data_IF_406364066065
#
_entry.id   IF_406364066065
#
_cell.length_a   1.000
_cell.length_b   1.000
_cell.length_c   1.000
_cell.angle_alpha   90.00
_cell.angle_beta   90.00
_cell.angle_gamma   90.00
#
_symmetry.space_group_name_H-M   'P 1'
#
loop_
_entity.id
_entity.type
_entity.pdbx_description
1 polymer ?
#
# COMPACT_ATOMS: atom_id res chain seq x y z
N UNK A 1 10.91 5.34 -20.07
CA UNK A 1 10.94 4.81 -19.09
C UNK A 1 10.73 5.55 -17.91
N UNK A 2 11.68 6.44 -17.68
CA UNK A 2 11.92 7.63 -16.37
C UNK A 2 10.94 9.01 -16.52
N UNK A 3 10.61 9.26 -17.91
CA UNK A 3 10.34 10.56 -18.17
C UNK A 3 8.83 10.04 -18.12
N UNK A 4 8.41 9.21 -18.91
CA UNK A 4 6.93 8.62 -18.62
C UNK A 4 6.54 8.04 -17.78
N UNK A 5 7.42 7.83 -15.89
CA UNK A 5 6.99 7.90 -15.14
C UNK A 5 6.53 9.11 -14.52
N UNK A 6 7.67 10.00 -14.77
CA UNK A 6 7.18 11.51 -14.20
C UNK A 6 6.12 11.93 -14.67
N UNK A 7 5.89 12.18 -15.88
CA UNK A 7 4.89 12.60 -16.73
C UNK A 7 3.38 12.06 -16.24
N UNK A 8 3.48 10.67 -16.17
CA UNK A 8 2.39 9.87 -15.33
C UNK A 8 2.46 10.30 -13.69
N UNK A 9 3.48 10.47 -12.87
CA UNK A 9 2.78 11.22 -11.63
C UNK A 9 2.91 12.76 -11.88
N UNK A 10 2.26 13.67 -12.66
CA UNK A 10 2.13 14.91 -12.67
C UNK A 10 0.56 14.64 -12.50
N UNK A 11 -0.32 13.73 -13.05
CA UNK A 11 -1.70 13.51 -13.15
C UNK A 11 -2.26 13.04 -11.75
N UNK A 12 -1.26 12.18 -10.58
CA UNK A 12 -1.40 11.32 -9.73
C UNK A 12 -1.84 12.72 -8.47
N UNK A 13 -2.66 12.68 -7.83
CA UNK A 13 -2.71 13.11 -6.49
C UNK A 13 -2.03 13.57 -5.84
N UNK A 14 -1.70 14.58 -5.03
CA UNK A 14 -0.73 15.40 -4.12
C UNK A 14 -1.24 14.48 -2.67
N UNK A 15 -0.13 14.35 -2.06
CA UNK A 15 -0.67 13.40 -0.70
C UNK A 15 -1.42 12.05 -0.96
N UNK A 16 -1.54 11.53 -2.15
CA UNK A 16 -1.98 10.19 -2.56
C UNK A 16 -0.96 8.99 -2.52
N UNK A 17 -1.86 8.39 -2.46
CA UNK A 17 -1.10 6.98 -3.07
C UNK A 17 -1.00 6.15 -4.41
N UNK A 18 0.04 6.21 -4.96
CA UNK A 18 0.43 5.40 -6.42
C UNK A 18 -0.48 4.77 -7.16
N UNK A 19 -1.11 4.77 -8.34
CA UNK A 19 -2.63 3.78 -8.68
C UNK A 19 -2.15 2.61 -8.07
N UNK A 20 -1.23 2.09 -8.38
CA UNK A 20 -1.10 0.34 -8.36
C UNK A 20 -1.01 -0.05 -6.31
N UNK A 21 -1.22 1.12 -6.09
CA UNK A 21 -1.30 1.01 -4.57
C UNK A 21 -2.75 0.91 -4.20
N UNK A 22 -3.57 1.91 -4.73
CA UNK A 22 -4.97 2.03 -4.90
C UNK A 22 -5.86 0.96 -5.37
N UNK A 23 -5.29 0.45 -6.20
CA UNK A 23 -5.90 -0.44 -6.85
C UNK A 23 -6.16 -2.24 -6.33
N UNK A 24 -4.72 -1.81 -5.13
CA UNK A 24 -4.94 -2.73 -4.55
C UNK A 24 -5.77 -3.12 -3.87
N UNK A 25 -5.95 -1.90 -3.03
CA UNK A 25 -6.57 -1.30 -2.12
C UNK A 25 -8.43 -1.57 -2.33
N UNK A 26 -8.76 -1.34 -3.28
CA UNK A 26 -10.31 -1.21 -3.78
C UNK A 26 -10.17 -2.84 -4.55
N UNK A 27 -9.62 -3.81 -4.53
CA UNK A 27 -9.60 -5.13 -4.42
C UNK A 27 -10.23 -5.59 -3.87
N UNK A 28 -9.22 -5.52 -2.53
CA UNK A 28 -9.63 -5.84 -0.86
C UNK A 28 -10.45 -5.14 -0.01
N UNK A 29 -11.21 -3.68 -0.74
CA UNK A 29 -12.30 -3.36 -0.62
C UNK A 29 -13.86 -4.04 -0.99
N UNK A 30 -13.85 -5.22 -2.06
CA UNK A 30 -14.65 -5.92 -2.46
C UNK A 30 -14.66 -7.24 -1.14
N UNK A 31 -14.16 -7.12 -0.40
CA UNK A 31 -13.70 -8.56 0.15
C UNK A 31 -14.09 -8.73 1.89
N UNK A 32 -13.72 -7.26 1.81
CA UNK A 32 -13.69 -6.90 3.73
C UNK A 32 -15.10 -7.55 4.69
N UNK A 33 -16.31 -7.01 3.92
CA UNK A 33 -17.52 -7.79 4.33
C UNK A 33 -17.62 -9.45 4.89
N UNK A 34 -16.39 -9.69 4.68
CA UNK A 34 -16.28 -11.30 5.06
C UNK A 34 -16.01 -11.49 6.02
N UNK A 35 -15.40 -10.63 6.89
CA UNK A 35 -14.72 -10.38 8.32
C UNK A 35 -15.62 -9.71 9.15
N UNK A 36 -15.75 -10.23 10.45
CA UNK A 36 -16.50 -9.92 11.64
C UNK A 36 -15.00 -8.78 12.47
N UNK A 37 -15.10 -7.85 13.02
CA UNK A 37 -14.30 -6.94 13.48
C UNK A 37 -14.38 -6.77 15.35
N UNK A 38 -13.48 -7.18 15.99
CA UNK A 38 -13.99 -7.14 17.71
C UNK A 38 -12.53 -6.01 17.78
N UNK A 39 -12.59 -5.52 18.74
CA UNK A 39 -11.33 -4.77 19.37
C UNK A 39 -11.11 -5.46 20.45
N UNK A 40 -9.49 -5.30 20.73
CA UNK A 40 -8.82 -6.05 21.88
C UNK A 40 -8.52 -4.60 22.60
N UNK A 41 -7.90 -3.88 21.90
CA UNK A 41 -7.27 -2.48 22.45
C UNK A 41 -7.54 -1.71 21.43
N UNK A 42 -7.72 -0.10 21.10
CA UNK A 42 -7.26 0.97 20.75
C UNK A 42 -6.44 1.16 19.45
N UNK A 43 -5.63 -0.13 19.33
CA UNK A 43 -4.84 -0.38 17.76
C UNK A 43 -4.97 -1.59 17.46
N UNK A 44 -5.25 -2.25 18.93
CA UNK A 44 -5.23 -4.05 18.55
C UNK A 44 -6.43 -4.82 17.81
N UNK A 45 -6.79 -5.02 16.80
CA UNK A 45 -8.06 -5.99 16.31
C UNK A 45 -8.41 -7.04 15.90
N UNK A 46 -9.21 -8.14 16.19
CA UNK A 46 -9.29 -9.54 15.85
C UNK A 46 -10.51 -9.55 14.66
N UNK A 47 -9.58 -9.68 13.45
CA UNK A 47 -10.82 -10.02 12.23
C UNK A 47 -11.13 -11.47 12.44
N UNK A 48 -12.19 -11.84 12.09
CA UNK A 48 -12.63 -13.21 12.05
C UNK A 48 -14.02 -13.26 10.87
N UNK A 49 -13.44 -14.31 10.08
CA UNK A 49 -13.58 -14.80 9.10
C UNK A 49 -15.46 -15.46 9.29
N UNK A 50 -16.37 -14.67 8.90
CA UNK A 50 -17.86 -15.30 9.17
C UNK A 50 -18.41 -16.60 8.58
N UNK A 51 -17.31 -17.23 7.48
CA UNK A 51 -17.61 -18.71 7.35
C UNK A 51 -16.66 -19.91 7.51
N UNK A 52 -15.44 -19.07 8.22
CA UNK A 52 -14.75 -20.45 9.08
C UNK A 52 -13.82 -20.36 10.44
N UNK A 53 -14.59 -18.97 10.88
CA UNK A 53 -14.39 -18.39 12.33
C UNK A 53 -12.68 -18.16 12.46
N UNK A 54 -12.07 -18.24 11.43
CA UNK A 54 -10.48 -18.46 11.48
C UNK A 54 -10.20 -16.90 12.06
N UNK A 55 -9.40 -16.50 13.42
CA UNK A 55 -9.20 -15.25 13.86
C UNK A 55 -8.06 -14.88 13.40
N UNK A 56 -7.54 -13.96 12.94
CA UNK A 56 -6.40 -13.09 12.64
C UNK A 56 -6.06 -11.33 13.79
N UNK A 57 -5.05 -11.63 14.14
CA UNK A 57 -4.73 -10.35 15.00
C UNK A 57 -4.20 -9.35 13.56
N UNK A 58 -4.49 -7.94 13.88
CA UNK A 58 -4.33 -6.68 13.35
C UNK A 58 -3.48 -5.95 14.43
N UNK A 59 -2.67 -5.00 14.30
CA UNK A 59 -2.01 -4.38 14.90
C UNK A 59 -2.12 -3.25 14.12
N UNK A 60 -2.88 -2.18 14.24
CA UNK A 60 -2.62 -1.07 13.32
C UNK A 60 -1.40 0.21 13.89
N UNK A 61 -0.99 0.16 15.19
CA UNK A 61 0.12 0.81 15.10
C UNK A 61 1.51 0.07 14.89
N UNK A 62 1.85 -0.86 14.95
CA UNK A 62 2.73 -2.03 14.06
C UNK A 62 2.61 -2.23 13.01
N UNK A 63 1.20 -2.05 12.11
CA UNK A 63 1.23 -2.00 11.05
C UNK A 63 1.69 -3.70 10.12
N UNK A 64 1.09 -4.91 11.57
CA UNK A 64 1.11 -6.03 10.99
C UNK A 64 -0.17 -6.70 11.06
N UNK A 65 -0.55 -8.08 11.01
CA UNK A 65 -1.27 -8.74 10.72
C UNK A 65 -0.96 -10.28 10.97
N UNK A 66 -1.62 -10.87 11.66
CA UNK A 66 -1.27 -12.62 12.08
C UNK A 66 -1.50 -13.15 10.21
N UNK A 67 -1.42 -12.77 9.15
CA UNK A 67 -2.01 -13.33 7.85
C UNK A 67 -0.38 -12.88 7.38
N UNK A 68 0.57 -11.97 7.86
CA UNK A 68 1.90 -11.45 7.17
C UNK A 68 2.05 -10.71 6.38
N UNK A 69 0.70 -10.49 5.28
CA UNK A 69 0.56 -9.78 4.03
C UNK A 69 0.71 -8.69 4.17
N UNK A 70 0.46 -7.96 5.49
CA UNK A 70 0.89 -6.29 5.19
C UNK A 70 2.68 -6.33 5.89
N UNK A 71 2.88 -6.74 6.93
CA UNK A 71 4.44 -7.22 7.17
C UNK A 71 5.39 -7.16 6.29
N UNK A 72 4.61 -8.22 5.22
CA UNK A 72 5.82 -8.08 3.77
C UNK A 72 5.64 -7.06 2.71
N UNK A 73 4.40 -6.78 2.15
CA UNK A 73 3.90 -5.84 1.49
C UNK A 73 3.99 -4.14 1.61
N UNK A 74 4.11 -3.90 2.92
CA UNK A 74 3.46 -2.74 3.33
C UNK A 74 2.71 -2.05 2.77
N UNK A 75 1.53 -3.09 2.30
CA UNK A 75 0.05 -2.63 1.71
C UNK A 75 -0.60 -3.40 2.74
N UNK A 76 -1.91 -3.12 3.29
CA UNK A 76 -2.87 -3.44 4.36
C UNK A 76 -3.18 -4.57 3.81
N UNK A 77 -3.65 -5.49 4.63
CA UNK A 77 -4.09 -6.64 4.06
C UNK A 77 -5.50 -6.48 3.93
N UNK A 78 -6.72 -7.92 3.35
CA UNK A 78 -7.97 -8.09 3.36
C UNK A 78 -8.73 -7.82 4.82
N UNK A 79 -8.10 -8.06 5.85
CA UNK A 79 -8.38 -7.75 7.42
C UNK A 79 -7.68 -7.06 8.09
N UNK A 80 -6.95 -6.13 7.70
CA UNK A 80 -6.27 -4.37 7.81
C UNK A 80 -7.49 -3.67 7.34
N UNK A 81 -7.87 -3.80 5.88
CA UNK A 81 -8.80 -3.42 5.65
C UNK A 81 -9.99 -3.08 5.87
N UNK A 82 -10.63 -4.15 6.90
CA UNK A 82 -11.79 -4.59 7.20
C UNK A 82 -11.65 -3.61 8.24
N UNK A 83 -10.79 -3.75 9.54
CA UNK A 83 -10.42 -2.74 10.66
C UNK A 83 -9.95 -1.20 9.95
N UNK A 84 -9.75 -0.57 9.10
CA UNK A 84 -9.29 0.94 8.89
C UNK A 84 -10.83 1.10 8.34
N UNK A 85 -11.71 0.28 7.16
CA UNK A 85 -12.97 0.50 7.14
C UNK A 85 -13.88 0.78 7.98
N UNK A 86 -13.71 0.51 8.96
CA UNK A 86 -14.89 0.55 10.45
C UNK A 86 -14.26 1.59 10.99
N UNK A 87 -12.88 1.96 11.28
CA UNK A 87 -12.17 3.15 11.19
C UNK A 87 -12.49 4.66 11.22
N UNK A 88 -12.91 4.17 9.29
CA UNK A 88 -13.10 5.59 8.66
C UNK A 88 -11.76 6.32 8.54
N UNK A 89 -10.61 5.66 8.40
CA UNK A 89 -9.19 6.43 8.65
C UNK A 89 -8.76 6.08 6.98
N UNK A 90 -7.62 6.89 6.64
CA UNK A 90 -7.10 6.92 5.23
C UNK A 90 -6.50 6.30 5.65
N UNK A 91 -6.47 5.64 3.94
CA UNK A 91 -5.30 4.73 3.53
C UNK A 91 -4.29 4.76 3.40
N UNK A 92 -3.58 6.21 3.04
CA UNK A 92 -2.20 6.76 3.01
C UNK A 92 -1.77 6.71 4.26
N UNK A 93 -2.61 6.70 5.39
CA UNK A 93 -1.73 6.47 7.19
C UNK A 93 -1.15 5.07 7.12
N UNK A 94 -1.90 4.06 6.33
CA UNK A 94 -1.19 2.37 6.90
C UNK A 94 -0.53 2.16 5.83
N UNK A 95 -0.05 2.38 4.61
CA UNK A 95 0.22 2.37 3.85
C UNK A 95 1.98 2.21 3.86
N UNK A 96 2.69 1.67 3.24
CA UNK A 96 4.34 2.40 3.63
C UNK A 96 4.84 3.48 2.54
N UNK A 97 5.31 4.21 3.05
CA UNK A 97 5.92 5.50 2.67
C UNK A 97 6.09 5.33 0.83
N UNK A 98 7.11 4.58 0.64
CA UNK A 98 7.35 3.81 -1.01
C UNK A 98 5.97 4.04 -2.23
N UNK A 99 4.86 3.70 -1.11
CA UNK A 99 4.06 3.90 -2.22
C UNK A 99 3.12 5.25 -2.23
N UNK A 100 3.37 5.87 -1.43
CA UNK A 100 3.05 7.94 -1.72
C UNK A 100 3.63 7.94 -2.94
N UNK A 101 2.51 9.04 -3.81
CA UNK A 101 2.90 9.76 -4.71
C UNK A 101 4.18 10.80 -4.82
N UNK A 102 4.02 11.29 -3.57
CA UNK A 102 5.71 12.00 -2.83
C UNK A 102 6.91 11.11 -3.31
N UNK A 103 7.25 10.21 -2.41
CA UNK A 103 8.13 9.34 -2.32
C UNK A 103 8.49 8.30 -3.72
N UNK A 104 7.33 8.18 -4.68
CA UNK A 104 7.57 7.97 -6.01
C UNK A 104 7.91 9.26 -7.19
N UNK A 105 7.64 10.24 -6.57
CA UNK A 105 8.29 11.50 -7.60
C UNK A 105 9.76 11.89 -7.38
N UNK A 106 9.70 11.97 -6.25
CA UNK A 106 11.36 11.79 -5.23
C UNK A 106 12.30 10.46 -5.79
N UNK A 107 11.67 9.51 -6.22
CA UNK A 107 12.57 8.44 -6.88
C UNK A 107 12.72 8.91 -8.23
N UNK A 108 12.07 8.89 -8.95
CA UNK A 108 11.91 9.68 -10.30
C UNK A 108 12.27 11.05 -10.90
N UNK A 109 12.74 11.97 -9.78
CA UNK A 109 13.60 12.96 -10.04
C UNK A 109 14.40 13.34 -10.79
N UNK A 110 15.25 12.67 -10.51
CA UNK A 110 16.29 12.83 -11.24
C UNK A 110 16.94 12.16 -12.87
N UNK A 111 17.63 12.50 -13.56
CA UNK A 111 17.64 12.38 -14.97
C UNK A 111 18.53 10.97 -14.68
N UNK A 112 17.96 10.10 -16.17
CA UNK A 112 19.00 8.92 -16.28
C UNK A 112 19.50 9.30 -17.28
N UNK A 113 20.86 9.74 -17.62
CA UNK A 113 21.19 9.92 -18.84
C UNK A 113 21.55 8.88 -19.75
N UNK A 114 21.17 9.08 -20.96
CA UNK A 114 21.53 7.50 -21.96
C UNK A 114 22.90 7.00 -21.87
N UNK A 115 23.20 5.51 -21.49
CA UNK A 115 24.71 5.61 -21.75
C UNK A 115 24.84 5.35 -23.30
N UNK A 116 26.38 6.19 -23.18
CA UNK A 116 27.02 6.58 -24.51
C UNK A 116 26.59 5.31 -25.43
N UNK A 117 26.57 5.63 -26.80
CA UNK A 117 26.61 4.40 -27.78
C UNK A 117 28.03 3.23 -27.61
N UNK A 118 27.69 2.02 -28.01
CA UNK A 118 29.00 1.16 -28.31
C UNK A 118 30.18 1.51 -28.67
N UNK A 119 29.81 2.46 -29.89
CA UNK A 119 30.95 3.11 -30.12
C UNK A 119 31.93 4.23 -29.69
N UNK A 120 31.28 4.78 -29.29
CA UNK A 120 31.93 5.98 -27.94
C UNK A 120 32.42 5.27 -26.62
N UNK A 121 32.31 4.04 -26.35
CA UNK A 121 32.80 3.06 -25.27
C UNK A 121 34.42 3.11 -25.40
N UNK A 122 35.19 4.02 -24.84
CA UNK A 122 36.66 4.19 -25.10
C UNK A 122 37.43 2.53 -25.08
N UNK A 123 38.30 2.35 -26.03
CA UNK A 123 38.85 1.16 -26.60
C UNK A 123 39.88 0.67 -25.69
#
# INVERSE_FOLDING_TARGET
>A
MNYDRRMASREMPDNGLVPSCTYVIEKLMKKYNRYRIEGVSDHVFCAINLKSEKKFNVDLEAHTCACRVWDITGIPCVHAVAVIRQRRESWVKYCSPYFTVEKFRAAYAGFIFPIANEEEWGK
#
